data_IF_454964658662
#
_entry.id   IF_454964658662
#
_cell.length_a   1.000
_cell.length_b   1.000
_cell.length_c   1.000
_cell.angle_alpha   90.00
_cell.angle_beta   90.00
_cell.angle_gamma   90.00
#
_symmetry.space_group_name_H-M   'P 1'
#
loop_
_entity.id
_entity.type
_entity.pdbx_description
1 polymer ?
#
# COMPACT_ATOMS: atom_id res chain seq x y z
N UNK A 1 -2.42 -12.33 21.78
CA UNK A 1 -2.31 -12.06 20.55
C UNK A 1 -2.85 -12.39 19.50
N UNK A 2 -3.86 -11.73 18.63
CA UNK A 2 -4.02 -12.64 17.17
C UNK A 2 -2.81 -12.38 16.74
N UNK A 3 -2.72 -13.63 15.74
CA UNK A 3 -1.68 -13.07 13.96
C UNK A 3 -2.09 -11.73 13.01
N UNK A 4 -3.67 -11.44 13.30
CA UNK A 4 -3.37 -9.84 12.43
C UNK A 4 -3.24 -9.01 13.79
N UNK A 5 -3.26 -9.08 14.41
CA UNK A 5 -2.97 -7.73 15.44
C UNK A 5 -1.40 -7.85 15.61
N UNK A 6 -1.30 -8.75 16.14
CA UNK A 6 0.66 -8.63 15.55
C UNK A 6 1.29 -8.09 14.89
N UNK A 7 0.15 -8.62 13.19
CA UNK A 7 1.18 -7.74 11.94
C UNK A 7 0.98 -6.38 11.93
N UNK A 8 -0.45 -6.34 12.03
CA UNK A 8 -0.67 -4.67 12.34
C UNK A 8 0.07 -3.83 13.42
N UNK A 9 0.58 -4.46 14.76
CA UNK A 9 1.49 -3.61 15.42
C UNK A 9 2.75 -3.32 14.51
N UNK A 10 3.33 -4.65 14.07
CA UNK A 10 4.76 -4.05 13.59
C UNK A 10 4.92 -3.85 12.39
N UNK A 11 3.90 -3.49 11.55
CA UNK A 11 3.46 -2.39 10.52
C UNK A 11 3.65 -1.26 10.85
N UNK A 12 2.93 -0.85 12.01
CA UNK A 12 2.81 0.76 12.37
C UNK A 12 4.40 1.13 12.93
N UNK A 13 4.60 -0.01 13.35
CA UNK A 13 6.25 0.55 14.18
C UNK A 13 7.17 0.81 13.06
N UNK A 14 7.01 -0.24 11.78
CA UNK A 14 8.20 -0.11 11.20
C UNK A 14 7.83 1.04 10.01
N UNK A 15 6.57 1.49 9.87
CA UNK A 15 6.23 2.89 8.95
C UNK A 15 6.43 3.73 9.88
N UNK A 16 6.23 3.95 10.95
CA UNK A 16 6.83 5.18 12.00
C UNK A 16 8.12 5.31 12.09
N UNK A 17 9.07 4.38 11.78
CA UNK A 17 10.62 4.46 12.16
C UNK A 17 10.92 4.77 10.34
N UNK A 18 9.82 4.93 9.56
CA UNK A 18 10.53 4.64 7.75
C UNK A 18 10.60 6.58 7.94
N UNK A 19 8.88 7.18 8.33
CA UNK A 19 8.73 8.25 8.48
C UNK A 19 9.80 9.21 9.64
N UNK A 20 10.33 8.48 10.40
CA UNK A 20 11.19 9.17 10.75
C UNK A 20 12.55 8.88 10.47
N UNK A 21 12.57 8.71 9.61
CA UNK A 21 13.84 8.81 8.92
C UNK A 21 14.95 7.54 9.57
N UNK A 22 14.95 6.47 10.26
CA UNK A 22 15.37 5.62 10.57
C UNK A 22 16.11 4.39 10.35
N UNK A 23 16.62 4.58 9.09
CA UNK A 23 16.88 3.48 8.36
C UNK A 23 17.37 2.14 8.68
N UNK A 24 17.99 1.89 10.03
CA UNK A 24 18.93 1.04 10.59
C UNK A 24 17.15 0.43 11.20
N UNK A 25 16.14 1.18 11.96
CA UNK A 25 15.28 0.30 12.61
C UNK A 25 14.78 -0.38 12.02
N UNK A 26 14.45 -0.05 10.21
CA UNK A 26 13.73 -0.33 9.66
C UNK A 26 14.38 -1.80 8.79
N UNK A 27 15.45 -1.53 8.63
CA UNK A 27 16.58 -2.79 7.95
C UNK A 27 15.84 -4.03 9.27
N UNK A 28 16.20 -3.56 10.40
CA UNK A 28 16.15 -4.61 11.65
C UNK A 28 14.33 -5.29 11.78
N UNK A 29 13.73 -4.31 11.78
CA UNK A 29 11.79 -4.80 12.09
C UNK A 29 11.46 -5.58 10.78
N UNK A 30 11.47 -5.10 9.75
CA UNK A 30 10.96 -4.77 8.47
C UNK A 30 10.58 -6.26 7.99
N UNK A 31 12.03 -7.39 8.12
CA UNK A 31 11.75 -8.82 7.94
C UNK A 31 10.63 -9.67 8.95
N UNK A 32 10.82 -8.96 10.18
CA UNK A 32 9.61 -9.54 10.99
C UNK A 32 8.58 -8.92 10.79
N UNK A 33 8.40 -7.77 10.01
CA UNK A 33 6.91 -7.06 9.59
C UNK A 33 6.40 -8.66 8.19
N UNK A 34 7.53 -8.66 7.30
CA UNK A 34 7.13 -9.29 6.40
C UNK A 34 6.50 -10.84 6.79
N UNK A 35 7.51 -11.47 7.60
CA UNK A 35 7.02 -12.89 8.04
C UNK A 35 6.02 -12.96 9.14
N UNK A 36 5.45 -11.69 9.94
CA UNK A 36 4.06 -12.08 10.23
C UNK A 36 2.88 -12.01 9.11
N UNK A 37 3.03 -10.96 7.89
CA UNK A 37 2.14 -11.16 7.52
C UNK A 37 1.71 -12.27 6.34
N UNK A 38 3.13 -13.38 6.56
CA UNK A 38 2.81 -14.56 5.48
C UNK A 38 2.68 -15.69 6.28
N UNK A 39 2.27 -15.32 7.83
CA UNK A 39 1.68 -16.31 8.69
C UNK A 39 0.43 -15.97 8.40
N UNK A 40 -0.27 -15.13 7.80
CA UNK A 40 -1.89 -14.81 7.84
C UNK A 40 -2.44 -15.62 6.78
N UNK A 41 -3.29 -16.48 7.06
CA UNK A 41 -3.86 -17.72 5.99
C UNK A 41 -4.95 -16.82 5.04
N UNK A 42 -5.30 -16.11 5.34
CA UNK A 42 -6.26 -15.10 4.63
C UNK A 42 -6.63 -13.97 4.88
N UNK A 43 -5.13 -13.34 4.11
CA UNK A 43 -5.37 -11.75 4.19
C UNK A 43 -6.18 -10.89 3.69
N UNK A 44 -6.78 -9.60 5.16
CA UNK A 44 -7.63 -8.45 4.19
C UNK A 44 -6.79 -7.65 2.77
N UNK A 45 -7.77 -6.98 2.46
CA UNK A 45 -7.52 -6.37 1.48
C UNK A 45 -6.31 -5.14 2.41
N UNK A 46 -6.77 -4.63 3.59
CA UNK A 46 -6.06 -3.84 4.04
C UNK A 46 -4.94 -4.09 4.58
N UNK A 47 -4.90 -5.51 5.06
CA UNK A 47 -3.47 -6.62 5.26
C UNK A 47 -2.57 -6.73 4.32
N UNK A 48 -3.02 -7.15 3.26
CA UNK A 48 -2.25 -6.82 1.96
C UNK A 48 -1.55 -5.55 1.54
N UNK A 49 -2.13 -4.52 1.52
CA UNK A 49 -1.68 -3.05 1.26
C UNK A 49 -0.39 -3.00 2.80
N UNK A 50 -0.87 -3.59 3.82
CA UNK A 50 0.27 -2.90 4.34
C UNK A 50 1.75 -4.24 4.46
N UNK A 51 1.60 -5.12 3.71
CA UNK A 51 2.84 -5.83 3.23
C UNK A 51 3.15 -5.40 2.00
N UNK A 52 2.35 -4.96 0.79
CA UNK A 52 2.84 -4.01 -0.08
C UNK A 52 3.52 -3.14 0.43
N UNK A 53 3.32 -1.84 1.13
CA UNK A 53 3.98 -0.60 1.85
C UNK A 53 5.02 -1.63 2.57
N UNK A 54 5.33 -2.28 3.02
CA UNK A 54 6.57 -3.03 3.69
C UNK A 54 7.48 -3.31 2.73
N UNK A 55 7.48 -3.92 2.04
CA UNK A 55 8.03 -4.31 0.80
C UNK A 55 8.89 -3.07 -0.18
N UNK A 56 7.68 -2.18 0.14
CA UNK A 56 8.15 -0.69 -0.74
C UNK A 56 9.12 -0.35 -0.42
N UNK A 57 9.16 0.08 1.56
CA UNK A 57 10.57 0.50 2.31
C UNK A 57 11.73 -0.13 2.10
N UNK A 58 11.33 -1.58 2.00
CA UNK A 58 12.54 -2.51 1.85
C UNK A 58 13.75 -2.24 0.21
N UNK A 59 12.64 -1.70 -0.73
CA UNK A 59 12.91 -2.01 -1.65
C UNK A 59 12.65 -3.06 -2.56
N UNK A 60 11.44 -4.00 -2.61
CA UNK A 60 10.60 -5.34 -3.03
C UNK A 60 10.37 -4.89 -3.99
N UNK A 61 10.15 -4.42 -5.14
CA UNK A 61 9.10 -3.94 -5.97
C UNK A 61 8.22 -5.22 -6.33
N UNK A 62 8.69 -6.19 -6.14
CA UNK A 62 8.17 -7.65 -7.21
C UNK A 62 7.13 -8.04 -5.77
N UNK A 63 7.42 -7.58 -4.90
CA UNK A 63 6.33 -8.06 -3.57
C UNK A 63 5.03 -6.98 -4.18
N UNK A 64 5.76 -5.75 -3.97
CA UNK A 64 4.25 -4.73 -4.03
C UNK A 64 3.65 -4.96 -5.12
N UNK A 65 4.17 -5.50 -6.14
CA UNK A 65 3.44 -5.58 -7.50
C UNK A 65 2.67 -6.84 -6.65
N UNK A 66 2.88 -7.63 -6.56
CA UNK A 66 2.44 -9.03 -6.47
C UNK A 66 0.67 -8.76 -5.60
N UNK A 67 1.06 -8.07 -4.33
CA UNK A 67 0.18 -7.46 -3.06
C UNK A 67 -0.51 -6.27 -4.13
N UNK A 68 -0.51 -5.78 -4.44
CA UNK A 68 -1.59 -5.04 -5.46
C UNK A 68 -2.31 -5.49 -6.87
N UNK A 69 -1.47 -7.08 -7.58
CA UNK A 69 -2.53 -7.10 -8.15
C UNK A 69 -3.31 -8.08 -7.72
N UNK A 70 -3.14 -8.52 -6.47
CA UNK A 70 -3.91 -9.16 -5.90
C UNK A 70 -5.04 -8.59 -5.30
N UNK A 71 -4.69 -7.27 -4.87
CA UNK A 71 -5.91 -6.39 -4.26
C UNK A 71 -6.82 -5.99 -5.49
N UNK A 72 -6.38 -6.01 -6.73
CA UNK A 72 -6.80 -5.12 -7.88
C UNK A 72 -7.97 -6.74 -8.36
N UNK A 73 -7.15 -7.72 -8.26
CA UNK A 73 -8.01 -9.08 -8.72
C UNK A 73 -8.97 -9.13 -7.70
N UNK A 74 -8.96 -8.80 -6.19
CA UNK A 74 -10.40 -9.18 -5.71
C UNK A 74 -10.96 -8.18 -5.59
N UNK A 75 -10.66 -6.42 -5.77
CA UNK A 75 -11.50 -5.39 -6.29
C UNK A 75 -10.88 -4.37 -7.27
N UNK A 76 -11.02 -4.42 -8.54
CA UNK A 76 -10.76 -3.76 -9.58
C UNK A 76 -10.64 -1.96 -9.16
N UNK A 77 -11.59 -1.71 -8.58
CA UNK A 77 -11.51 -0.24 -8.20
C UNK A 77 -10.92 0.17 -6.25
N UNK A 78 -10.42 -0.84 -5.89
CA UNK A 78 -9.77 -0.55 -4.45
C UNK A 78 -8.67 0.81 -4.98
N UNK A 79 -8.87 1.77 -4.08
CA UNK A 79 -8.19 2.43 -3.98
C UNK A 79 -7.32 2.43 -3.60
N UNK A 80 -6.90 1.52 -2.44
CA UNK A 80 -5.59 0.92 -1.72
C UNK A 80 -4.80 0.26 -3.02
N UNK A 81 -5.39 -0.52 -3.76
CA UNK A 81 -4.90 -1.39 -4.28
C UNK A 81 -4.37 -0.28 -5.82
N UNK A 82 -4.93 0.54 -6.11
CA UNK A 82 -4.36 1.64 -7.28
C UNK A 82 -3.63 2.91 -6.65
N UNK A 83 -3.29 2.67 -5.38
CA UNK A 83 -2.31 3.31 -5.06
C UNK A 83 -0.80 2.64 -4.84
N UNK A 84 -0.91 1.31 -4.52
CA UNK A 84 -0.37 0.46 -4.46
C UNK A 84 0.33 0.25 -5.54
N UNK A 85 -0.46 -0.39 -6.78
CA UNK A 85 0.31 -0.76 -8.53
C UNK A 85 0.82 0.59 -8.88
N UNK A 86 0.55 1.95 -8.27
CA UNK A 86 1.29 2.83 -9.15
C UNK A 86 2.62 3.27 -8.07
N UNK A 87 2.92 2.84 -7.18
CA UNK A 87 4.06 2.74 -5.79
C UNK A 87 4.78 1.80 -6.53
N UNK A 88 4.65 1.01 -6.46
CA UNK A 88 5.06 -0.50 -7.46
C UNK A 88 5.86 0.18 -8.70
N UNK A 89 5.04 0.37 -9.44
CA UNK A 89 5.75 0.87 -10.93
C UNK A 89 6.89 2.34 -10.41
N UNK A 90 5.91 3.13 -10.00
CA UNK A 90 7.22 4.32 -9.95
C UNK A 90 8.67 3.44 -9.09
N UNK A 91 8.86 2.29 -8.20
CA UNK A 91 9.75 2.05 -7.47
C UNK A 91 10.87 1.05 -8.81
N UNK A 92 10.01 0.97 -10.29
CA UNK A 92 10.69 0.47 -11.25
C UNK A 92 10.86 1.57 -12.28
N UNK A 93 10.81 2.36 -11.96
CA UNK A 93 10.87 3.63 -12.67
C UNK A 93 10.30 3.98 -13.94
N UNK A 94 9.26 3.15 -13.58
CA UNK A 94 7.96 3.05 -15.26
C UNK A 94 6.95 3.92 -15.08
N UNK A 95 7.45 5.21 -15.06
CA UNK A 95 6.23 6.34 -14.78
C UNK A 95 4.90 6.32 -15.89
N UNK A 96 5.38 5.74 -16.77
CA UNK A 96 4.08 5.65 -17.82
C UNK A 96 3.18 4.53 -17.73
N UNK A 97 3.39 3.31 -17.22
CA UNK A 97 2.60 2.42 -16.02
C UNK A 97 1.59 2.98 -14.51
N UNK A 98 2.68 3.98 -14.31
CA UNK A 98 2.04 4.44 -13.14
C UNK A 98 1.41 5.16 -13.09
N UNK A 99 1.10 6.42 -14.22
CA UNK A 99 0.38 7.01 -14.96
C UNK A 99 -0.86 6.45 -14.85
N UNK A 100 -1.13 5.42 -15.32
CA UNK A 100 -2.30 4.34 -15.57
C UNK A 100 -3.26 4.47 -14.10
N UNK A 101 -2.05 4.21 -13.58
CA UNK A 101 -3.00 3.75 -12.11
C UNK A 101 -3.40 5.14 -11.73
N UNK A 102 -2.71 5.93 -11.82
CA UNK A 102 -2.61 7.11 -11.08
C UNK A 102 -4.86 7.64 -11.49
N UNK A 103 -4.66 7.64 -12.91
CA UNK A 103 -5.98 7.85 -13.81
C UNK A 103 -7.03 6.74 -13.34
N UNK A 104 -6.72 5.46 -13.17
CA UNK A 104 -7.78 4.93 -12.88
C UNK A 104 -8.23 5.57 -11.67
N UNK A 105 -6.92 5.52 -10.53
CA UNK A 105 -7.53 5.80 -9.04
C UNK A 105 -8.49 6.97 -8.78
N UNK A 106 -8.03 8.42 -9.73
CA UNK A 106 -8.84 9.21 -10.13
C UNK A 106 -10.44 9.21 -10.80
N UNK A 107 -10.06 8.25 -11.38
CA UNK A 107 -11.96 7.88 -11.58
C UNK A 107 -12.68 7.03 -11.21
N UNK A 108 -12.04 6.24 -10.40
CA UNK A 108 -12.43 5.60 -8.96
C UNK A 108 -13.12 6.35 -7.66
N UNK A 109 -12.46 7.16 -7.55
CA UNK A 109 -12.26 8.17 -6.38
C UNK A 109 -13.92 8.38 -5.29
N UNK A 110 -14.47 8.79 -6.16
CA UNK A 110 -15.82 9.61 -5.79
C UNK A 110 -16.37 7.82 -5.46
N UNK A 111 -16.67 7.02 -6.01
CA UNK A 111 -17.27 5.57 -6.13
C UNK A 111 -17.22 5.27 -5.05
N UNK A 112 -15.67 4.62 -4.92
CA UNK A 112 -15.25 3.75 -4.10
C UNK A 112 -15.17 4.54 -2.72
N UNK A 113 -14.92 5.87 -2.24
CA UNK A 113 -15.23 6.65 -1.48
C UNK A 113 -17.09 6.50 -0.46
N UNK A 114 -17.60 6.79 -1.78
CA UNK A 114 -19.04 6.25 -1.19
C UNK A 114 -19.50 5.24 -0.36
N UNK A 115 -18.84 4.12 -0.50
CA UNK A 115 -18.94 2.98 0.11
C UNK A 115 -18.67 2.79 1.36
N UNK A 116 -17.87 3.97 1.63
CA UNK A 116 -17.90 4.08 3.08
C UNK A 116 -16.58 2.51 3.81
N UNK A 117 -16.25 2.50 2.89
CA UNK A 117 -15.21 1.47 3.82
C UNK A 117 -14.15 1.69 4.71
N UNK A 118 -14.38 1.21 5.67
CA UNK A 118 -13.22 1.47 6.71
C UNK A 118 -11.67 1.68 6.22
N UNK A 119 -11.30 0.60 5.71
CA UNK A 119 -9.80 0.76 5.04
C UNK A 119 -9.24 2.31 4.94
N UNK A 120 -10.44 2.83 4.15
CA UNK A 120 -10.27 4.14 3.62
C UNK A 120 -10.06 5.27 4.53
N UNK A 121 -10.93 4.86 5.22
CA UNK A 121 -10.88 6.09 6.31
C UNK A 121 -9.24 5.80 7.32
N UNK A 122 -8.95 4.87 7.24
CA UNK A 122 -7.26 4.32 8.11
C UNK A 122 -6.58 4.75 7.68
N UNK A 123 -6.52 4.51 5.78
CA UNK A 123 -5.31 5.11 5.39
C UNK A 123 -5.59 6.44 4.33
N UNK A 124 -6.46 7.13 4.96
CA UNK A 124 -6.88 8.70 4.60
C UNK A 124 -6.11 9.51 4.03
N UNK A 125 -5.09 9.49 5.06
CA UNK A 125 -4.29 10.88 4.52
C UNK A 125 -2.84 10.30 3.04
N UNK A 126 -3.15 8.87 3.46
CA UNK A 126 -2.21 8.20 1.59
C UNK A 126 -2.97 8.50 0.84
N UNK A 127 -4.30 8.10 0.64
CA UNK A 127 -5.27 8.47 -0.49
C UNK A 127 -5.27 9.59 -0.79
N UNK A 128 -5.41 10.59 0.17
CA UNK A 128 -5.31 11.98 -0.23
C UNK A 128 -4.04 12.65 -0.78
N UNK A 129 -3.20 11.87 -0.43
CA UNK A 129 -1.67 12.16 -0.97
C UNK A 129 -1.49 11.86 -2.59
N UNK A 130 -1.54 10.41 -2.80
CA UNK A 130 -1.87 9.76 -4.03
C UNK A 130 -3.06 10.75 -5.14
N UNK A 131 -3.54 10.89 -4.32
CA UNK A 131 -4.66 11.91 -5.58
C UNK A 131 -3.96 13.25 -5.97
N UNK A 132 -4.01 14.04 -4.72
CA UNK A 132 -2.95 15.06 -4.87
C UNK A 132 -1.72 14.97 -5.92
N UNK A 133 -1.11 14.16 -5.76
CA UNK A 133 0.37 13.99 -6.68
C UNK A 133 -0.30 13.37 -8.13
N UNK A 134 -1.77 12.54 -7.94
CA UNK A 134 -1.84 12.17 -9.27
C UNK A 134 -2.62 13.26 -10.34
N UNK A 135 -3.50 14.24 -10.02
CA UNK A 135 -3.97 15.40 -10.39
C UNK A 135 -2.46 16.41 -10.79
N UNK A 136 -1.69 16.34 -9.80
CA UNK A 136 -0.49 17.59 -10.23
C UNK A 136 0.32 16.48 -11.73
N UNK A 137 -0.02 15.13 -11.70
CA UNK A 137 1.28 14.42 -12.47
C UNK A 137 0.47 14.65 -14.02
N UNK A 138 -0.84 14.67 -13.48
CA UNK A 138 -1.79 15.34 -14.92
C UNK A 138 -1.57 16.41 -15.72
N UNK A 139 -1.28 17.49 -15.31
CA UNK A 139 -0.68 18.49 -15.76
C UNK A 139 0.95 18.23 -16.71
#
# INVERSE_FOLDING_TARGET
MTPSERANRLYVRVMQYAESGKADSVTRFAPMVLAAHQMLQTPSIDERYHYGRVAEVVGAPEIVKAQADTILGLRAGSLLGLVLAARAERLEKNDSAARVFDKRLLQSLERELATQNPDYANHREEIDQAVADARLRKI
#
